data_IF_682506223573
#
_entry.id   IF_682506223573
#
_cell.length_a   1.000
_cell.length_b   1.000
_cell.length_c   1.000
_cell.angle_alpha   90.00
_cell.angle_beta   90.00
_cell.angle_gamma   90.00
#
_symmetry.space_group_name_H-M   'P 1'
#
loop_
_entity.id
_entity.type
_entity.pdbx_description
1 polymer ?
#
# COMPACT_ATOMS: atom_id res chain seq x y z
N UNK A 1 -44.34 38.92 29.11
CA UNK A 1 -44.03 37.12 29.46
C UNK A 1 -42.41 36.84 29.21
N UNK A 2 -41.79 37.15 29.31
CA UNK A 2 -40.38 37.36 28.13
C UNK A 2 -39.57 35.56 28.52
N UNK A 3 -39.39 35.05 27.17
CA UNK A 3 -38.76 34.15 26.71
C UNK A 3 -37.30 34.10 27.09
N UNK A 4 -36.97 33.26 27.74
CA UNK A 4 -35.50 32.85 27.76
C UNK A 4 -35.28 31.75 26.87
N UNK A 5 -34.16 32.21 25.81
CA UNK A 5 -33.58 31.66 24.90
C UNK A 5 -32.18 30.62 25.27
N UNK A 6 -32.29 29.15 25.64
CA UNK A 6 -31.67 28.26 26.18
C UNK A 6 -30.44 28.39 24.87
N UNK A 7 -29.55 28.22 25.10
CA UNK A 7 -27.81 28.35 24.06
C UNK A 7 -27.77 26.62 24.62
N UNK A 8 -28.21 25.65 23.71
CA UNK A 8 -27.34 24.65 23.89
C UNK A 8 -26.35 24.29 23.39
N UNK A 9 -25.04 24.84 23.99
CA UNK A 9 -23.70 24.21 23.60
C UNK A 9 -23.09 22.71 23.71
N UNK A 10 -23.31 22.74 22.29
CA UNK A 10 -22.75 21.28 22.16
C UNK A 10 -21.41 21.09 21.89
N UNK A 11 -21.01 20.46 23.27
CA UNK A 11 -19.48 20.09 23.26
C UNK A 11 -19.08 18.79 22.03
N UNK A 12 -18.24 19.18 21.10
CA UNK A 12 -17.88 18.18 20.29
C UNK A 12 -16.72 17.79 20.68
N UNK A 13 -16.86 16.41 21.64
CA UNK A 13 -15.97 16.01 22.49
C UNK A 13 -14.72 15.77 21.65
N UNK A 14 -13.43 16.18 21.06
CA UNK A 14 -12.56 15.38 20.46
C UNK A 14 -12.22 14.31 20.77
N UNK A 15 -12.59 13.40 19.77
CA UNK A 15 -12.43 11.80 20.04
C UNK A 15 -10.92 11.46 20.47
N UNK A 16 -10.01 10.63 20.88
CA UNK A 16 -8.51 10.88 20.84
C UNK A 16 -8.58 10.57 19.60
N UNK A 17 -7.53 10.74 18.61
CA UNK A 17 -6.84 9.98 17.72
C UNK A 17 -6.58 8.79 18.27
N UNK A 18 -7.20 7.47 17.78
CA UNK A 18 -6.68 6.10 17.78
C UNK A 18 -5.11 6.24 17.03
N UNK A 19 -4.18 5.73 18.22
CA UNK A 19 -2.73 5.32 17.72
C UNK A 19 -2.47 3.84 17.62
N UNK A 20 -2.77 3.87 16.00
CA UNK A 20 -3.10 2.54 15.54
C UNK A 20 -1.21 2.18 15.07
N UNK A 21 -0.03 2.37 15.52
CA UNK A 21 1.30 1.65 15.78
C UNK A 21 1.05 0.70 15.46
N UNK A 22 1.53 -0.27 14.53
CA UNK A 22 1.24 -1.18 14.47
C UNK A 22 3.00 -1.29 14.52
N UNK A 23 3.72 -2.21 15.39
CA UNK A 23 5.33 -2.00 15.85
C UNK A 23 5.88 -2.61 14.40
N UNK A 24 5.17 -3.72 14.08
CA UNK A 24 5.99 -4.50 12.83
C UNK A 24 6.02 -4.22 11.27
N UNK A 25 5.34 -2.79 11.39
CA UNK A 25 4.86 -2.38 10.48
C UNK A 25 6.15 -1.43 9.78
N UNK A 26 7.15 -1.48 8.34
CA UNK A 26 8.38 -1.30 8.33
C UNK A 26 8.45 -0.01 7.31
N UNK A 27 7.23 0.74 6.53
CA UNK A 27 7.04 1.51 6.02
C UNK A 27 6.57 2.94 6.43
N UNK A 28 7.34 3.90 7.05
CA UNK A 28 6.67 5.54 7.16
C UNK A 28 5.38 5.94 7.21
N UNK A 29 4.44 5.45 5.82
CA UNK A 29 3.58 5.54 5.53
C UNK A 29 2.41 4.48 6.85
N UNK A 30 1.43 4.86 7.53
CA UNK A 30 0.35 4.02 7.83
C UNK A 30 -0.11 3.12 6.88
N UNK A 31 -0.17 1.77 8.32
CA UNK A 31 -0.77 0.32 7.35
C UNK A 31 -1.62 0.49 7.29
N UNK A 32 -2.43 0.50 6.23
CA UNK A 32 -4.25 1.30 5.29
C UNK A 32 -4.33 0.00 4.34
N UNK A 33 -5.14 -0.71 4.83
CA UNK A 33 -5.62 -2.40 4.11
C UNK A 33 -5.85 -1.82 2.71
N UNK A 34 -6.96 -1.02 2.90
CA UNK A 34 -7.77 -0.17 1.56
C UNK A 34 -7.93 1.16 1.74
N UNK A 35 -7.91 1.57 0.25
CA UNK A 35 -8.25 3.34 0.11
C UNK A 35 -9.79 3.55 -0.10
N UNK A 36 -9.92 4.57 0.23
CA UNK A 36 -11.55 4.58 -0.38
C UNK A 36 -11.52 5.69 -1.36
N UNK A 37 -12.83 5.17 -2.74
CA UNK A 37 -12.69 6.21 -3.48
C UNK A 37 -13.31 7.87 -3.32
N UNK A 38 -14.07 7.86 -2.09
CA UNK A 38 -14.92 8.94 -1.87
C UNK A 38 -13.31 9.89 -1.50
N UNK A 39 -12.19 9.16 -1.11
CA UNK A 39 -11.01 10.47 -0.87
C UNK A 39 -10.77 10.95 -1.81
N UNK A 40 -10.82 10.46 -3.03
CA UNK A 40 -10.48 10.85 -4.42
C UNK A 40 -11.23 11.27 -4.88
N UNK A 41 -12.39 10.73 -4.94
CA UNK A 41 -13.45 11.17 -6.38
C UNK A 41 -15.07 11.83 -5.11
N UNK A 42 -15.53 13.36 -5.25
CA UNK A 42 -16.46 13.72 -4.61
C UNK A 42 -17.74 13.93 -5.39
N UNK A 43 -17.68 13.68 -6.90
CA UNK A 43 -18.81 13.59 -7.78
C UNK A 43 -19.51 12.13 -7.02
N UNK A 44 -21.30 11.74 -7.93
CA UNK A 44 -21.78 10.58 -8.10
C UNK A 44 -21.33 9.26 -8.95
N UNK A 45 -21.41 8.66 -8.30
CA UNK A 45 -20.60 7.31 -9.62
C UNK A 45 -21.89 6.55 -9.96
N UNK A 46 -21.66 6.00 -10.96
CA UNK A 46 -23.20 5.18 -11.35
C UNK A 46 -23.05 3.98 -10.67
N UNK A 47 -23.66 3.42 -10.66
CA UNK A 47 -24.03 1.83 -9.95
C UNK A 47 -23.97 1.01 -10.97
N UNK A 48 -23.40 -0.51 -11.15
CA UNK A 48 -23.56 -1.31 -11.84
C UNK A 48 -21.96 -1.78 -11.95
N UNK A 49 -22.37 -3.30 -12.47
CA UNK A 49 -20.23 -4.33 -12.87
C UNK A 49 -19.93 -3.41 -13.71
N UNK A 50 -18.87 -3.21 -13.80
CA UNK A 50 -17.79 -2.51 -14.99
C UNK A 50 -17.77 -4.08 -15.74
N UNK A 51 -17.32 -4.79 -14.96
CA UNK A 51 -16.81 -5.83 -16.01
C UNK A 51 -17.82 -6.64 -17.02
N UNK A 52 -18.80 -5.98 -16.61
CA UNK A 52 -20.41 -6.56 -17.91
C UNK A 52 -20.20 -5.80 -19.11
N UNK A 53 -19.91 -4.96 -19.25
CA UNK A 53 -19.16 -3.80 -20.81
C UNK A 53 -18.29 -4.00 -20.89
N UNK A 54 -18.23 -5.24 -21.73
CA UNK A 54 -16.19 -5.20 -22.44
C UNK A 54 -15.22 -4.00 -22.40
N UNK A 55 -16.13 -2.94 -23.07
CA UNK A 55 -15.37 -1.89 -23.44
C UNK A 55 -14.47 -1.09 -21.92
N UNK A 56 -15.57 -1.10 -21.25
CA UNK A 56 -15.71 -0.23 -19.91
C UNK A 56 -14.46 -1.17 -19.16
N UNK A 57 -14.37 -2.24 -19.23
CA UNK A 57 -13.29 -3.43 -18.89
C UNK A 57 -12.25 -3.27 -19.02
N UNK A 58 -12.31 -3.47 -20.29
CA UNK A 58 -10.97 -2.92 -21.51
C UNK A 58 -10.68 -1.79 -20.67
N UNK A 59 -10.87 -0.29 -20.66
CA UNK A 59 -10.46 0.59 -20.51
C UNK A 59 -10.16 0.73 -18.72
N UNK A 60 -11.07 0.18 -18.06
CA UNK A 60 -10.92 -0.24 -16.70
C UNK A 60 -9.22 -0.91 -16.92
N UNK A 61 -9.11 -1.84 -16.56
CA UNK A 61 -7.60 -2.48 -17.08
C UNK A 61 -6.41 -1.81 -17.53
N UNK A 62 -7.11 -1.05 -18.65
CA UNK A 62 -5.75 -0.06 -19.00
C UNK A 62 -5.28 0.89 -18.53
N UNK A 63 -6.61 1.67 -17.63
CA UNK A 63 -6.33 2.84 -16.59
C UNK A 63 -5.39 2.10 -15.58
N UNK A 64 -6.16 1.27 -14.78
CA UNK A 64 -5.42 0.56 -13.56
C UNK A 64 -3.64 0.59 -13.74
N UNK A 65 -3.52 -0.02 -15.21
CA UNK A 65 -1.97 -0.82 -15.49
C UNK A 65 -0.90 0.51 -15.39
N UNK A 66 0.29 0.08 -14.60
CA UNK A 66 1.14 1.08 -14.00
C UNK A 66 1.99 1.38 -15.29
N UNK A 67 2.08 0.57 -16.26
CA UNK A 67 3.14 0.88 -17.55
C UNK A 67 2.46 1.61 -18.04
N UNK A 68 0.39 2.09 -18.28
CA UNK A 68 0.34 3.01 -19.02
C UNK A 68 0.32 4.54 -18.04
N UNK A 69 1.05 5.66 -18.99
CA UNK A 69 1.90 6.68 -18.43
C UNK A 69 0.21 7.66 -17.99
N UNK A 70 0.39 8.75 -17.18
CA UNK A 70 -0.65 9.56 -17.04
C UNK A 70 -1.29 10.27 -18.35
N UNK A 71 -0.57 10.20 -19.40
CA UNK A 71 -0.38 11.29 -20.20
C UNK A 71 -1.51 10.24 -21.31
N UNK A 72 -0.64 8.87 -21.52
CA UNK A 72 -1.57 8.08 -22.30
C UNK A 72 -2.99 7.99 -20.95
N UNK A 73 -3.29 7.68 -20.32
CA UNK A 73 -4.72 7.42 -19.44
C UNK A 73 -5.35 8.52 -19.70
N UNK A 74 -4.81 9.57 -19.71
CA UNK A 74 -5.17 11.01 -19.83
C UNK A 74 -6.01 10.72 -21.68
N UNK A 75 -5.30 10.84 -22.50
CA UNK A 75 -5.85 10.39 -24.03
C UNK A 75 -6.28 9.58 -24.09
N UNK A 76 -6.73 8.32 -23.65
CA UNK A 76 -7.64 7.63 -23.40
C UNK A 76 -9.00 7.57 -22.90
N UNK A 77 -8.86 7.93 -21.93
CA UNK A 77 -10.38 8.87 -21.72
C UNK A 77 -10.91 9.66 -22.23
N UNK A 78 -10.31 10.97 -22.61
CA UNK A 78 -10.15 11.56 -23.37
C UNK A 78 -11.20 11.24 -24.86
N UNK A 79 -10.35 10.47 -25.53
CA UNK A 79 -10.57 9.57 -26.69
C UNK A 79 -12.05 8.94 -26.28
N UNK A 80 -12.01 8.41 -25.22
CA UNK A 80 -13.31 7.56 -24.80
C UNK A 80 -14.59 8.32 -25.08
N UNK A 81 -14.54 9.26 -24.16
CA UNK A 81 -15.68 10.37 -24.51
C UNK A 81 -15.82 11.58 -25.37
N UNK A 82 -15.05 11.31 -26.96
CA UNK A 82 -15.02 12.18 -27.78
C UNK A 82 -16.47 12.01 -28.25
N UNK A 83 -16.68 12.83 -28.72
CA UNK A 83 -18.23 13.00 -29.55
C UNK A 83 -18.92 12.30 -28.86
N UNK A 84 -18.95 12.35 -27.36
CA UNK A 84 -19.73 11.29 -27.03
C UNK A 84 -21.00 12.05 -25.82
N UNK A 85 -21.90 11.97 -26.04
CA UNK A 85 -23.36 12.31 -25.01
C UNK A 85 -22.98 11.76 -23.20
N UNK A 86 -24.18 12.25 -22.38
CA UNK A 86 -24.24 11.91 -20.84
C UNK A 86 -23.98 10.58 -21.08
N UNK A 87 -24.11 9.71 -21.32
CA UNK A 87 -24.33 8.29 -21.29
C UNK A 87 -22.49 7.30 -21.48
N UNK A 88 -22.26 8.98 -22.38
CA UNK A 88 -20.25 7.76 -22.73
C UNK A 88 -19.57 8.35 -21.29
N UNK A 89 -20.01 9.85 -20.53
CA UNK A 89 -19.41 9.91 -19.62
C UNK A 89 -19.59 9.16 -18.34
N UNK A 90 -20.82 9.12 -18.48
CA UNK A 90 -21.79 7.21 -17.70
C UNK A 90 -20.59 6.34 -17.45
N UNK A 91 -20.30 6.02 -18.94
CA UNK A 91 -19.52 4.58 -18.98
C UNK A 91 -17.83 5.02 -18.54
N UNK A 92 -17.72 6.43 -18.63
CA UNK A 92 -16.46 6.52 -18.13
C UNK A 92 -16.08 6.95 -16.64
N UNK A 93 -17.19 7.12 -15.88
CA UNK A 93 -16.86 7.15 -14.68
C UNK A 93 -17.37 5.17 -13.81
N UNK A 94 -17.64 4.57 -14.61
CA UNK A 94 -18.19 3.21 -14.38
C UNK A 94 -16.55 2.60 -14.76
N UNK A 95 -15.91 2.90 -15.76
CA UNK A 95 -14.49 2.59 -15.71
C UNK A 95 -13.22 3.44 -14.93
N UNK A 96 -13.55 3.92 -14.79
CA UNK A 96 -12.79 4.60 -13.76
C UNK A 96 -13.13 4.17 -12.05
N UNK A 97 -14.69 3.66 -11.35
CA UNK A 97 -14.52 2.80 -10.14
C UNK A 97 -13.77 1.52 -10.68
N UNK A 98 -13.85 0.67 -11.84
CA UNK A 98 -13.28 -0.30 -12.42
C UNK A 98 -12.02 -0.19 -12.17
N UNK A 99 -11.42 0.95 -12.60
CA UNK A 99 -9.68 1.07 -12.45
C UNK A 99 -9.40 1.30 -11.02
N UNK A 100 -10.21 2.17 -10.23
CA UNK A 100 -9.93 2.41 -8.62
C UNK A 100 -9.88 0.68 -7.90
N UNK A 101 -10.63 -0.02 -8.43
CA UNK A 101 -10.73 -1.49 -7.63
C UNK A 101 -9.73 -2.13 -8.01
N UNK A 102 -9.17 -2.31 -9.08
CA UNK A 102 -8.29 -2.96 -9.70
C UNK A 102 -7.03 -2.58 -9.14
N UNK A 103 -6.50 -0.96 -8.78
CA UNK A 103 -5.09 -0.25 -8.38
C UNK A 103 -5.32 -0.38 -6.30
N UNK A 104 -6.51 -0.50 -5.60
CA UNK A 104 -6.72 -0.86 -4.47
C UNK A 104 -6.40 -1.81 -4.19
N UNK A 105 -7.38 -3.14 -5.30
CA UNK A 105 -6.42 -4.68 -4.52
C UNK A 105 -5.07 -4.94 -4.61
N UNK A 106 -4.71 -4.27 -5.76
CA UNK A 106 -2.81 -4.67 -5.50
C UNK A 106 -2.33 -4.06 -4.80
N UNK A 107 -3.07 -2.88 -3.93
CA UNK A 107 -2.39 -1.50 -3.25
C UNK A 107 -2.20 -2.57 -1.98
N UNK A 108 -3.39 -3.25 -1.70
CA UNK A 108 -3.76 -3.84 -0.37
C UNK A 108 -2.79 -5.28 -0.68
N UNK A 109 -2.98 -5.86 -1.78
CA UNK A 109 -1.88 -7.37 -2.25
C UNK A 109 -0.25 -7.05 -1.57
N UNK A 110 -0.21 -5.43 -1.74
CA UNK A 110 1.29 -5.36 -1.65
C UNK A 110 1.72 -4.96 -0.36
N UNK A 111 0.55 -4.24 0.21
CA UNK A 111 0.87 -4.35 1.75
C UNK A 111 0.73 -5.08 2.91
N UNK A 112 -0.20 -5.92 2.69
CA UNK A 112 -0.28 -7.62 2.96
C UNK A 112 1.38 -8.33 2.60
N UNK A 113 1.89 -8.17 1.16
CA UNK A 113 3.22 -8.79 1.28
C UNK A 113 4.02 -7.97 1.85
N UNK A 114 4.11 -6.72 2.29
CA UNK A 114 5.10 -6.10 2.69
C UNK A 114 5.08 -6.50 4.34
N UNK A 115 4.21 -6.25 5.20
CA UNK A 115 3.87 -7.17 6.47
C UNK A 115 4.59 -8.56 6.81
N UNK A 116 4.01 -9.28 5.92
CA UNK A 116 5.11 -10.70 5.57
C UNK A 116 6.45 -10.38 5.62
N UNK A 117 7.02 -9.61 4.55
CA UNK A 117 8.00 -9.10 4.65
C UNK A 117 8.97 -9.12 5.92
N UNK A 118 8.39 -8.03 6.29
CA UNK A 118 8.90 -7.59 8.02
C UNK A 118 8.72 -8.21 9.36
N UNK A 119 7.82 -9.37 8.96
CA UNK A 119 7.81 -10.53 10.04
C UNK A 119 8.82 -11.43 9.52
N UNK A 120 9.46 -11.65 8.37
CA UNK A 120 10.31 -12.31 7.79
C UNK A 120 11.89 -12.01 7.91
N UNK A 121 11.96 -10.60 7.92
CA UNK A 121 13.14 -9.78 8.24
C UNK A 121 13.71 -10.33 10.09
N UNK A 122 12.19 -9.56 10.83
CA UNK A 122 12.12 -9.88 12.19
C UNK A 122 12.74 -11.30 12.67
N UNK A 123 12.33 -12.19 12.24
CA UNK A 123 12.49 -13.86 12.10
C UNK A 123 13.86 -13.95 11.56
N UNK A 124 14.56 -13.58 10.56
CA UNK A 124 15.82 -13.49 10.35
C UNK A 124 16.82 -12.98 11.48
N UNK A 125 16.56 -11.99 12.19
CA UNK A 125 17.08 -11.03 13.09
C UNK A 125 17.20 -12.07 14.48
N UNK A 126 15.83 -12.49 14.54
CA UNK A 126 15.78 -13.66 15.79
C UNK A 126 17.09 -14.62 15.97
N UNK A 127 17.20 -15.04 14.36
CA UNK A 127 18.35 -16.25 14.16
C UNK A 127 19.44 -16.18 14.10
N UNK A 128 19.49 -15.21 13.68
CA UNK A 128 21.64 -14.02 13.42
C UNK A 128 21.75 -14.15 15.41
N UNK A 129 20.88 -13.65 16.04
CA UNK A 129 21.20 -13.59 17.49
C UNK A 129 21.36 -14.60 18.31
N UNK A 130 20.46 -15.22 17.99
CA UNK A 130 20.63 -17.15 18.27
C UNK A 130 22.00 -17.92 18.05
N UNK A 131 22.19 -17.81 16.81
CA UNK A 131 23.38 -18.17 16.06
C UNK A 131 24.87 -17.47 16.59
N UNK A 132 24.82 -15.75 17.56
CA UNK A 132 25.71 -15.17 17.78
C UNK A 132 25.50 -15.77 19.61
N UNK A 133 24.48 -16.02 20.09
CA UNK A 133 24.60 -16.42 21.29
C UNK A 133 25.23 -17.69 21.74
N UNK A 134 25.28 -18.66 20.61
CA UNK A 134 25.50 -20.16 20.15
C UNK A 134 27.29 -19.78 20.53
N UNK A 135 27.52 -19.05 19.85
CA UNK A 135 29.15 -18.75 19.35
C UNK A 135 29.83 -18.02 20.73
N UNK A 136 28.67 -17.32 21.25
CA UNK A 136 29.64 -16.58 22.54
C UNK A 136 29.68 -17.59 23.74
N UNK A 137 28.61 -18.59 23.88
CA UNK A 137 28.68 -19.81 24.39
C UNK A 137 29.39 -20.60 24.25
N UNK A 138 30.26 -20.49 22.76
CA UNK A 138 31.18 -21.74 22.62
C UNK A 138 32.75 -20.82 23.32
N UNK A 139 32.68 -19.54 22.41
CA UNK A 139 34.28 -19.13 22.66
C UNK A 139 34.41 -18.89 24.22
N UNK A 140 33.24 -18.65 25.54
CA UNK A 140 33.68 -18.84 26.37
C UNK A 140 34.35 -20.30 27.20
N UNK A 141 34.06 -21.38 26.79
CA UNK A 141 34.45 -22.46 26.91
C UNK A 141 36.16 -22.39 26.90
N UNK A 142 36.59 -23.51 28.23
CA UNK A 142 37.92 -23.58 27.73
C UNK A 142 38.93 -24.19 26.50
N UNK A 143 39.87 -23.81 25.68
CA UNK A 143 40.18 -24.05 24.65
C UNK A 143 39.96 -25.82 24.46
N UNK A 144 40.41 -25.94 25.07
CA UNK A 144 40.71 -27.98 24.97
C UNK A 144 39.31 -28.48 24.61
N UNK A 145 38.19 -27.63 24.92
CA UNK A 145 36.67 -27.79 24.95
C UNK A 145 35.68 -27.55 24.40
N UNK A 146 36.93 -26.25 22.78
CA UNK A 146 36.26 -26.13 21.59
C UNK A 146 35.95 -26.47 20.84
N UNK A 147 34.60 -26.63 20.25
CA UNK A 147 34.73 -27.21 18.68
C UNK A 147 34.97 -26.09 17.80
N UNK A 148 35.78 -26.17 16.95
CA UNK A 148 36.69 -25.21 16.06
C UNK A 148 35.99 -25.42 15.03
N UNK A 149 35.36 -26.56 14.09
CA UNK A 149 34.40 -26.70 13.09
C UNK A 149 33.20 -26.08 13.18
N UNK A 150 32.56 -26.41 14.70
CA UNK A 150 31.07 -25.29 14.74
C UNK A 150 31.56 -24.03 14.79
N UNK A 151 32.54 -23.44 15.41
CA UNK A 151 32.62 -22.10 15.61
C UNK A 151 32.87 -21.50 14.34
N UNK A 152 33.55 -22.35 13.44
CA UNK A 152 33.68 -21.23 12.03
C UNK A 152 32.54 -21.84 11.53
N UNK A 153 31.60 -22.96 11.52
CA UNK A 153 30.04 -22.71 10.86
C UNK A 153 29.29 -22.02 11.08
N UNK A 154 29.29 -21.63 12.45
CA UNK A 154 28.61 -20.40 13.36
C UNK A 154 29.05 -18.82 12.30
N UNK A 155 29.74 -18.88 12.34
CA UNK A 155 30.39 -17.27 11.62
C UNK A 155 29.97 -17.51 10.52
N UNK A 156 30.01 -18.05 9.47
CA UNK A 156 29.97 -18.13 8.24
C UNK A 156 28.34 -18.13 8.05
N UNK A 157 27.55 -18.94 8.76
CA UNK A 157 25.99 -18.75 8.82
C UNK A 157 25.62 -17.02 9.00
N UNK A 158 26.11 -16.78 10.41
CA UNK A 158 25.86 -15.40 11.19
C UNK A 158 26.21 -14.43 9.74
N UNK A 159 27.81 -14.61 8.90
CA UNK A 159 27.74 -13.81 8.20
C UNK A 159 27.03 -13.62 7.10
N UNK A 160 26.31 -14.82 6.51
CA UNK A 160 25.69 -15.14 5.46
C UNK A 160 24.23 -14.37 5.41
N UNK A 161 23.55 -15.12 7.05
CA UNK A 161 22.53 -14.49 7.00
C UNK A 161 22.27 -13.07 7.49
N UNK A 162 23.45 -12.22 8.24
CA UNK A 162 23.84 -10.60 8.06
C UNK A 162 23.41 -10.06 6.66
N UNK A 163 24.15 -10.77 5.97
CA UNK A 163 24.32 -10.06 4.38
C UNK A 163 22.96 -10.12 3.57
N UNK A 164 22.28 -11.20 3.69
CA UNK A 164 20.81 -11.42 3.02
C UNK A 164 20.07 -9.82 4.28
N UNK A 165 19.65 -10.51 5.16
CA UNK A 165 19.43 -9.35 6.33
C UNK A 165 19.08 -7.37 5.47
N UNK A 166 20.60 -7.36 5.39
CA UNK A 166 21.28 -5.82 5.19
C UNK A 166 20.93 -5.61 3.34
N UNK A 167 21.07 -6.95 2.56
CA UNK A 167 20.69 -6.57 1.17
C UNK A 167 18.69 -6.63 0.67
N UNK A 168 18.15 -6.87 1.95
CA UNK A 168 16.66 -7.19 2.05
C UNK A 168 16.28 -5.45 2.80
N UNK A 169 17.18 -5.35 3.68
CA UNK A 169 16.76 -3.55 4.23
C UNK A 169 17.32 -2.43 3.26
N UNK A 170 18.13 -2.67 2.80
CA UNK A 170 18.28 -1.63 1.39
C UNK A 170 16.77 -1.62 0.51
N UNK A 171 16.20 -2.66 0.31
CA UNK A 171 15.50 -2.92 -0.98
C UNK A 171 13.83 -2.91 -0.33
N UNK A 172 13.81 -2.57 1.16
CA UNK A 172 12.54 -2.11 1.48
C UNK A 172 12.37 -0.83 1.21
N UNK A 173 13.09 -0.08 1.39
CA UNK A 173 12.68 1.62 0.71
C UNK A 173 12.05 2.01 -0.33
N UNK A 174 11.98 0.88 -1.44
CA UNK A 174 11.42 0.77 -3.19
C UNK A 174 10.20 -0.11 -2.62
N UNK A 175 10.32 -0.74 -1.86
CA UNK A 175 9.22 -1.71 -2.12
C UNK A 175 8.24 -0.83 -1.60
N UNK A 176 8.24 0.13 -0.25
CA UNK A 176 7.39 1.56 0.71
C UNK A 176 7.14 1.67 -0.33
N UNK A 177 7.72 2.63 -1.33
CA UNK A 177 7.37 3.73 -2.36
C UNK A 177 6.02 3.36 -3.01
N UNK A 178 5.87 1.99 -3.20
CA UNK A 178 5.23 1.06 -4.76
C UNK A 178 3.34 1.31 -4.53
N UNK A 179 3.20 0.97 -3.07
CA UNK A 179 1.63 1.50 -2.21
C UNK A 179 1.35 2.97 -2.57
N UNK A 180 2.31 4.11 -2.62
CA UNK A 180 2.00 5.46 -2.30
C UNK A 180 2.03 5.59 -3.96
N UNK A 181 3.08 5.10 -5.31
CA UNK A 181 2.74 5.59 -6.25
C UNK A 181 1.25 4.95 -6.96
N UNK A 182 1.01 4.17 -6.76
CA UNK A 182 -0.62 3.25 -6.86
C UNK A 182 -1.47 4.30 -6.67
N UNK A 183 -1.62 4.97 -4.98
CA UNK A 183 -2.37 5.70 -4.67
C UNK A 183 -2.34 7.20 -5.32
N UNK A 184 -1.00 7.66 -5.68
CA UNK A 184 -0.71 8.87 -6.35
C UNK A 184 -2.07 8.45 -7.81
N UNK A 185 -1.56 7.71 -8.54
CA UNK A 185 -2.04 7.22 -10.07
C UNK A 185 -3.56 7.06 -9.87
N UNK A 186 -4.53 6.67 -9.11
CA UNK A 186 -5.70 6.81 -8.31
C UNK A 186 -6.12 8.16 -8.27
N UNK A 187 -5.74 9.07 -7.35
CA UNK A 187 -5.87 10.30 -7.36
C UNK A 187 -6.10 10.99 -8.68
N UNK A 188 -4.34 10.70 -9.66
CA UNK A 188 -4.27 11.23 -10.81
C UNK A 188 -5.29 11.17 -11.88
N UNK A 189 -5.89 9.84 -12.04
CA UNK A 189 -6.99 9.72 -12.70
C UNK A 189 -8.52 10.03 -12.17
N UNK A 190 -8.71 10.14 -10.86
CA UNK A 190 -9.57 10.91 -10.52
C UNK A 190 -9.90 11.98 -10.97
N UNK A 191 -8.81 13.03 -10.78
CA UNK A 191 -8.89 14.40 -11.44
C UNK A 191 -8.94 14.75 -12.94
N UNK A 192 -8.49 13.54 -13.69
CA UNK A 192 -8.40 13.49 -15.17
C UNK A 192 -10.14 13.36 -15.65
N UNK A 193 -10.69 12.17 -14.89
CA UNK A 193 -12.15 11.71 -15.17
C UNK A 193 -12.89 13.13 -14.58
N UNK A 194 -12.85 13.82 -13.89
CA UNK A 194 -13.62 15.13 -13.19
C UNK A 194 -13.25 15.77 -14.02
N UNK A 195 -12.40 16.63 -14.99
CA UNK A 195 -12.53 17.03 -15.88
C UNK A 195 -12.74 17.12 -17.28
N UNK A 196 -13.23 16.04 -17.76
CA UNK A 196 -13.60 15.29 -18.89
C UNK A 196 -15.42 14.93 -18.42
N UNK A 197 -15.29 15.21 -17.34
CA UNK A 197 -17.01 14.87 -16.79
C UNK A 197 -18.12 15.86 -16.49
N UNK A 198 -17.47 17.11 -15.86
CA UNK A 198 -18.02 18.03 -15.84
C UNK A 198 -19.03 18.92 -16.72
#
# INVERSE_FOLDING_TARGET
MAVAAVLAVLCAGAAPAADFKDPDWPCIQPKVGHISIGQMWAGPLPEGDWKADREVAALAHRLAQRRTSLEEAQALMSGFVQDGGPARREKLLLAFSGAFELIDHERSALIGGIARYARKQEALTGRIEAKQDDLYRLDALPEAERDADRIEELQDEIAWDTRIYRDRAQSLTYVCETPVLLEKRAFALARSVGALTE
#
